data_IF_409899528943
#
_entry.id   IF_409899528943
#
_cell.length_a   1.000
_cell.length_b   1.000
_cell.length_c   1.000
_cell.angle_alpha   90.00
_cell.angle_beta   90.00
_cell.angle_gamma   90.00
#
_symmetry.space_group_name_H-M   'P 1'
#
loop_
_entity.id
_entity.type
_entity.pdbx_description
1 polymer ?
#
# COMPACT_ATOMS: atom_id res chain seq x y z
N UNK A 1 -5.34 -4.01 -0.03
CA UNK A 1 -5.21 -2.56 -0.16
C UNK A 1 -6.58 -1.89 0.25
N UNK A 2 -7.79 -2.19 -0.21
CA UNK A 2 -8.53 -1.47 0.10
C UNK A 2 -8.80 -1.23 1.19
N UNK A 3 -8.88 -1.76 2.21
CA UNK A 3 -9.37 -1.24 3.57
C UNK A 3 -8.41 -0.43 4.26
N UNK A 4 -7.39 -0.07 4.00
CA UNK A 4 -6.52 1.05 3.59
C UNK A 4 -6.56 2.65 3.14
N UNK A 5 -7.02 2.01 1.97
CA UNK A 5 -7.61 3.24 0.71
C UNK A 5 -9.08 3.58 1.54
N UNK A 6 -9.58 3.17 2.42
CA UNK A 6 -11.06 3.51 2.94
C UNK A 6 -10.75 4.70 3.98
N UNK A 7 -9.62 4.04 4.80
CA UNK A 7 -9.21 4.70 5.86
C UNK A 7 -8.27 6.10 5.53
N UNK A 8 -7.40 6.00 4.08
CA UNK A 8 -6.91 7.06 3.42
C UNK A 8 -7.86 8.32 3.58
N UNK A 9 -8.56 7.78 2.60
CA UNK A 9 -9.81 8.81 2.04
C UNK A 9 -10.47 9.64 3.32
N UNK A 10 -10.53 9.19 4.63
CA UNK A 10 -11.17 9.59 5.74
C UNK A 10 -10.57 10.29 6.22
N UNK A 11 -8.99 9.74 6.13
CA UNK A 11 -8.02 10.53 7.32
C UNK A 11 -7.47 11.93 6.38
N UNK A 12 -7.23 11.49 5.18
CA UNK A 12 -6.19 12.46 4.42
C UNK A 12 -6.99 12.97 3.13
N UNK A 13 -7.98 13.41 3.06
CA UNK A 13 -9.17 13.97 1.92
C UNK A 13 -8.48 14.94 1.12
N UNK A 14 -7.25 15.94 2.01
CA UNK A 14 -7.01 17.25 1.37
C UNK A 14 -5.90 17.31 1.43
N UNK A 15 -5.08 16.03 1.36
CA UNK A 15 -3.43 16.26 1.29
C UNK A 15 -3.50 15.16 -0.26
N UNK A 16 -2.71 15.21 -0.90
CA UNK A 16 -2.00 14.62 -2.04
C UNK A 16 -1.26 13.25 -1.74
N UNK A 17 -1.53 12.31 -2.39
CA UNK A 17 -1.26 10.95 -2.39
C UNK A 17 -0.44 10.94 -3.39
N UNK A 18 0.79 9.70 -3.56
CA UNK A 18 0.95 8.99 -4.76
C UNK A 18 1.11 7.47 -4.57
N UNK A 19 0.63 7.34 -5.74
CA UNK A 19 -0.01 6.06 -5.86
C UNK A 19 0.62 5.02 -6.85
N UNK A 20 1.38 4.44 -6.96
CA UNK A 20 2.20 3.52 -7.94
C UNK A 20 1.53 2.67 -7.98
N UNK A 21 1.45 1.74 -9.30
CA UNK A 21 1.07 1.09 -10.13
C UNK A 21 2.11 -0.37 -10.62
N UNK A 22 1.56 -1.95 -10.69
CA UNK A 22 1.99 -2.70 -10.90
C UNK A 22 2.99 -2.66 -12.51
N UNK A 23 2.35 -1.62 -13.12
CA UNK A 23 2.78 -1.30 -14.66
C UNK A 23 4.06 -0.89 -14.51
N UNK A 24 4.62 0.22 -13.40
CA UNK A 24 5.65 0.81 -13.14
C UNK A 24 5.61 2.02 -13.23
N UNK A 25 3.94 2.53 -13.37
CA UNK A 25 3.26 3.77 -13.63
C UNK A 25 3.46 4.66 -12.37
N UNK A 26 3.08 5.76 -11.71
CA UNK A 26 2.51 6.14 -10.77
C UNK A 26 1.97 7.28 -11.15
N UNK A 27 0.53 7.51 -10.47
CA UNK A 27 -0.14 9.21 -10.31
C UNK A 27 -0.32 9.73 -8.93
N UNK A 28 -1.16 11.29 -9.17
CA UNK A 28 -0.97 11.57 -7.61
C UNK A 28 -2.37 12.38 -7.43
N UNK A 29 -2.97 12.66 -6.61
CA UNK A 29 -4.16 13.31 -6.49
C UNK A 29 -4.70 13.35 -4.99
N UNK A 30 -5.42 13.97 -4.61
CA UNK A 30 -6.92 13.83 -3.42
C UNK A 30 -7.47 12.43 -3.38
N UNK A 31 -7.31 12.02 -2.21
CA UNK A 31 -8.19 10.25 -2.10
C UNK A 31 -9.45 11.18 -2.12
N UNK A 32 -10.86 10.29 -2.73
CA UNK A 32 -11.77 10.85 -2.80
C UNK A 32 -12.43 9.73 -2.46
N UNK A 33 -12.69 8.51 -3.32
CA UNK A 33 -13.48 7.63 -2.85
C UNK A 33 -13.35 6.05 -3.74
N UNK A 34 -14.36 5.13 -3.27
CA UNK A 34 -14.09 3.97 -4.04
C UNK A 34 -15.33 3.43 -4.35
N UNK A 35 -15.30 3.35 -5.99
CA UNK A 35 -16.74 3.05 -6.56
C UNK A 35 -16.67 1.74 -6.88
N UNK A 36 -17.54 1.06 -6.66
CA UNK A 36 -17.85 -0.54 -7.35
C UNK A 36 -17.00 -1.34 -6.60
N UNK A 37 -16.68 -1.28 -5.46
CA UNK A 37 -15.72 -1.66 -4.19
C UNK A 37 -14.39 -2.06 -4.76
N UNK A 38 -13.87 -1.62 -5.91
CA UNK A 38 -12.51 -1.99 -6.80
C UNK A 38 -11.98 -0.80 -7.42
N UNK A 39 -12.48 0.28 -7.64
CA UNK A 39 -12.09 1.53 -8.31
C UNK A 39 -11.53 2.34 -7.33
N UNK A 40 -10.51 3.18 -6.68
CA UNK A 40 -9.99 4.19 -5.94
C UNK A 40 -9.67 5.04 -7.24
N UNK A 41 -10.97 6.03 -6.70
CA UNK A 41 -10.42 7.87 -7.11
C UNK A 41 -10.24 8.43 -6.95
N UNK A 42 -9.37 9.36 -7.16
CA UNK A 42 -8.43 10.79 -6.96
C UNK A 42 -9.05 11.93 -7.45
N UNK A 43 -9.05 12.84 -6.85
CA UNK A 43 -9.56 14.18 -7.57
C UNK A 43 -8.26 15.19 -7.34
N UNK A 44 -8.90 15.95 -8.47
CA UNK A 44 -7.72 17.57 -8.11
C UNK A 44 -8.15 17.94 -6.86
N UNK A 45 -7.46 19.53 -6.36
CA UNK A 45 -7.95 20.25 -5.26
C UNK A 45 -9.49 20.66 -4.89
N UNK A 46 -9.79 21.17 -6.69
CA UNK A 46 -11.45 21.53 -7.17
C UNK A 46 -11.97 20.46 -6.52
N UNK A 47 -12.23 19.35 -6.30
CA UNK A 47 -12.79 18.08 -6.09
C UNK A 47 -13.33 17.46 -7.39
N UNK A 48 -12.73 17.25 -8.51
CA UNK A 48 -13.23 16.77 -9.46
C UNK A 48 -11.76 15.52 -10.40
N UNK A 49 -12.91 14.53 -9.94
CA UNK A 49 -12.04 13.16 -10.55
C UNK A 49 -11.21 13.14 -11.37
N UNK A 50 -9.59 13.03 -11.03
CA UNK A 50 -8.43 12.94 -11.82
C UNK A 50 -8.58 11.91 -12.13
N UNK A 51 -8.32 10.74 -11.67
CA UNK A 51 -7.99 9.32 -11.83
C UNK A 51 -8.90 8.28 -11.62
N UNK A 52 -8.72 6.99 -11.81
CA UNK A 52 -9.94 5.95 -11.75
C UNK A 52 -8.99 4.84 -11.38
N UNK A 53 -8.52 4.63 -10.21
CA UNK A 53 -7.00 3.20 -10.20
C UNK A 53 -7.94 1.99 -9.72
N UNK A 54 -7.78 0.82 -10.53
CA UNK A 54 -8.10 -0.37 -10.19
C UNK A 54 -7.31 -0.70 -9.08
N UNK A 55 -8.18 -1.05 -7.65
CA UNK A 55 -7.32 -1.53 -6.54
C UNK A 55 -6.35 -2.78 -6.32
N UNK A 56 -6.63 -3.71 -7.37
CA UNK A 56 -5.63 -4.70 -7.59
C UNK A 56 -4.54 -4.83 -8.32
N UNK A 57 -4.00 -3.29 -9.12
CA UNK A 57 -3.30 -2.90 -9.57
C UNK A 57 -2.41 -2.27 -8.86
N UNK A 58 -2.68 -1.58 -7.68
CA UNK A 58 -1.94 -0.47 -6.95
C UNK A 58 -0.96 -1.77 -5.92
N UNK A 59 0.40 -1.25 -6.59
CA UNK A 59 1.42 -1.70 -5.85
C UNK A 59 1.89 -1.08 -4.32
N UNK A 60 2.15 0.46 -4.65
CA UNK A 60 1.97 0.96 -3.25
C UNK A 60 1.38 2.20 -3.17
N UNK A 61 1.14 2.53 -2.03
CA UNK A 61 0.63 4.13 -1.80
C UNK A 61 1.54 5.10 -1.02
N UNK A 62 1.65 6.24 -1.09
CA UNK A 62 3.05 6.39 -0.22
C UNK A 62 2.36 8.18 0.02
N UNK A 63 1.77 8.73 1.46
CA UNK A 63 1.19 9.71 1.71
C UNK A 63 2.47 10.75 1.93
N UNK A 64 1.97 12.07 1.52
CA UNK A 64 3.28 13.36 1.63
C UNK A 64 2.99 13.85 2.67
N UNK A 65 3.96 14.58 2.88
CA UNK A 65 4.02 15.71 3.98
C UNK A 65 4.52 14.71 4.91
N UNK A 66 3.83 15.16 6.38
CA UNK A 66 3.82 13.93 7.28
C UNK A 66 3.23 13.58 7.85
N UNK A 67 1.93 13.01 6.85
CA UNK A 67 1.13 12.00 7.46
C UNK A 67 1.72 10.37 6.97
N UNK A 68 1.02 9.60 8.00
CA UNK A 68 1.37 8.64 8.45
C UNK A 68 0.71 7.77 8.77
N UNK A 69 0.83 6.14 8.33
CA UNK A 69 0.44 5.07 8.43
C UNK A 69 -0.02 4.57 10.31
N UNK A 70 0.35 5.33 11.18
CA UNK A 70 -0.10 5.10 12.40
C UNK A 70 -1.45 5.18 12.79
N UNK A 71 -2.09 4.58 13.47
CA UNK A 71 -3.37 4.59 14.05
C UNK A 71 -4.13 3.85 13.06
N UNK A 72 -3.96 2.99 11.85
CA UNK A 72 -4.45 2.53 10.78
C UNK A 72 -4.90 0.73 11.50
N UNK A 73 -6.23 0.80 11.19
CA UNK A 73 -6.53 -0.55 11.54
C UNK A 73 -6.22 -1.53 10.20
N UNK A 74 -5.39 -2.65 10.56
CA UNK A 74 -5.01 -3.83 9.52
C UNK A 74 -5.93 -5.04 9.51
N UNK A 75 -6.53 -5.53 8.20
CA UNK A 75 -7.16 -6.70 8.30
C UNK A 75 -5.78 -7.99 8.79
N UNK A 76 -6.92 -8.63 9.67
CA UNK A 76 -6.25 -9.96 10.06
C UNK A 76 -6.76 -10.94 8.52
N UNK A 77 -5.69 -12.37 8.69
CA UNK A 77 -5.30 -13.16 8.02
C UNK A 77 -7.32 -13.81 7.56
N UNK A 78 -7.67 -13.53 6.54
CA UNK A 78 -8.92 -14.72 6.25
C UNK A 78 -8.94 -15.81 6.87
N UNK A 79 -10.16 -16.20 7.36
CA UNK A 79 -10.74 -17.42 7.79
C UNK A 79 -11.64 -18.43 7.19
N UNK A 80 -11.01 -19.12 5.93
CA UNK A 80 -10.09 -20.18 6.07
C UNK A 80 -8.76 -19.10 5.28
N UNK A 81 -7.49 -19.39 5.96
CA UNK A 81 -6.26 -19.41 5.04
C UNK A 81 -6.62 -19.65 3.46
N UNK A 82 -6.21 -18.63 2.59
CA UNK A 82 -6.38 -18.55 1.18
C UNK A 82 -5.10 -19.99 0.74
N UNK A 83 -5.30 -20.57 0.01
CA UNK A 83 -4.30 -21.92 0.06
C UNK A 83 -3.70 -21.87 -1.67
N UNK A 84 -2.71 -22.40 -2.30
CA UNK A 84 -2.26 -22.24 -3.56
C UNK A 84 -1.37 -21.19 -3.62
N UNK A 85 -0.52 -21.27 -5.21
CA UNK A 85 1.02 -20.16 -5.21
C UNK A 85 0.75 -19.04 -5.04
N UNK A 86 0.14 -18.15 -5.23
CA UNK A 86 -0.03 -16.99 -4.70
C UNK A 86 -0.24 -16.68 -3.49
N UNK A 87 -1.35 -17.23 -2.69
CA UNK A 87 -1.34 -17.20 -1.03
C UNK A 87 -0.25 -17.68 -0.54
N UNK A 88 0.59 -18.49 -1.28
CA UNK A 88 1.95 -18.84 -0.59
C UNK A 88 3.19 -18.07 -0.80
N UNK A 89 3.34 -17.24 -2.25
CA UNK A 89 4.56 -15.77 -2.42
C UNK A 89 3.94 -14.73 -1.58
N UNK A 90 2.43 -14.55 -1.35
CA UNK A 90 2.05 -13.32 -0.15
C UNK A 90 2.29 -13.68 1.17
N UNK A 91 2.15 -14.79 1.83
CA UNK A 91 2.58 -15.38 3.17
C UNK A 91 3.93 -15.02 3.14
N UNK A 92 5.07 -15.69 2.17
CA UNK A 92 6.53 -15.54 2.49
C UNK A 92 7.24 -14.15 2.54
N UNK A 93 6.58 -13.52 1.19
CA UNK A 93 6.97 -11.86 1.50
C UNK A 93 6.96 -11.13 2.69
N UNK A 94 5.56 -11.69 2.78
CA UNK A 94 4.96 -11.13 4.54
C UNK A 94 5.80 -11.20 5.35
N UNK A 95 5.69 -12.63 5.74
CA UNK A 95 6.86 -13.46 6.61
C UNK A 95 8.53 -12.61 6.56
N UNK A 96 8.89 -12.80 5.72
CA UNK A 96 10.30 -12.11 4.99
C UNK A 96 10.26 -10.09 5.75
N UNK A 97 9.03 -9.78 5.41
CA UNK A 97 9.41 -8.39 5.83
C UNK A 97 8.82 -8.29 7.22
N UNK A 98 7.99 -9.00 7.72
CA UNK A 98 7.38 -8.93 9.35
C UNK A 98 9.31 -9.22 10.27
N UNK A 99 10.51 -10.16 9.62
CA UNK A 99 11.14 -10.77 10.44
C UNK A 99 12.50 -9.36 10.44
N UNK A 100 12.01 -8.16 9.53
CA UNK A 100 12.56 -6.73 9.96
C UNK A 100 12.27 -5.82 10.94
N UNK A 101 10.99 -6.37 10.69
CA UNK A 101 9.91 -5.00 12.23
C UNK A 101 10.81 -5.05 13.76
N UNK A 102 10.49 -3.95 13.93
CA UNK A 102 11.60 -3.67 15.16
C UNK A 102 13.00 -3.94 15.23
N UNK A 103 13.61 -4.52 14.42
CA UNK A 103 15.17 -4.46 13.91
C UNK A 103 15.99 -3.54 14.19
N UNK A 104 15.55 -2.45 13.44
CA UNK A 104 16.37 -1.33 13.41
C UNK A 104 17.10 -1.21 12.14
N UNK A 105 16.79 -2.57 10.95
CA UNK A 105 17.67 -2.00 10.00
C UNK A 105 16.27 -1.71 8.97
N UNK A 106 17.31 -1.33 7.88
CA UNK A 106 16.63 -0.68 6.62
C UNK A 106 16.42 -1.35 5.60
N UNK A 107 15.29 -1.83 4.20
CA UNK A 107 15.19 -2.95 3.30
C UNK A 107 15.01 -1.85 2.20
N UNK A 108 15.32 -1.78 1.25
CA UNK A 108 14.72 -1.45 -0.11
C UNK A 108 13.36 -2.53 -0.23
N UNK A 109 12.45 -2.56 -0.72
CA UNK A 109 11.33 -3.31 -1.11
C UNK A 109 11.04 -2.28 -3.14
N UNK A 110 11.06 -3.20 -3.74
CA UNK A 110 10.60 -2.86 -5.17
C UNK A 110 9.36 -3.78 -5.67
N UNK A 111 8.53 -2.89 -5.83
CA UNK A 111 6.94 -3.17 -6.46
C UNK A 111 6.29 -2.70 -7.59
N UNK A 112 5.59 -2.53 -8.54
CA UNK A 112 5.25 -2.16 -10.07
C UNK A 112 6.50 -1.54 -10.48
N UNK A 113 7.83 -2.48 -10.42
CA UNK A 113 8.44 -1.60 -11.51
C UNK A 113 8.94 -0.63 -10.61
N UNK A 114 9.27 -0.19 -9.36
CA UNK A 114 9.60 1.19 -8.54
C UNK A 114 10.09 0.89 -6.78
N UNK A 115 10.93 1.61 -7.05
CA UNK A 115 11.54 0.96 -5.71
C UNK A 115 10.97 2.08 -4.27
N UNK A 116 10.71 1.66 -3.20
CA UNK A 116 10.18 2.45 -2.01
C UNK A 116 11.48 3.51 -1.26
N UNK A 117 12.71 3.18 -1.69
CA UNK A 117 13.80 3.58 -0.85
C UNK A 117 14.03 2.87 0.30
N UNK A 118 15.21 2.99 0.47
CA UNK A 118 15.87 2.23 2.04
C UNK A 118 14.56 3.06 3.08
N UNK A 119 14.47 1.67 4.08
CA UNK A 119 13.56 2.52 4.82
C UNK A 119 12.94 1.24 5.49
N UNK A 120 12.61 1.26 7.00
CA UNK A 120 12.36 0.04 8.36
C UNK A 120 11.56 -0.19 7.42
N UNK A 121 11.16 -1.21 8.23
CA UNK A 121 9.38 -2.60 8.18
C UNK A 121 9.08 -1.90 9.47
N UNK A 122 7.96 -1.04 9.42
CA UNK A 122 7.32 -0.30 10.64
C UNK A 122 6.35 -1.11 11.04
N UNK A 123 5.51 -2.21 10.33
CA UNK A 123 4.21 -2.98 10.50
C UNK A 123 4.13 -4.18 9.27
N UNK A 124 3.41 -5.32 9.46
CA UNK A 124 3.21 -5.99 8.37
C UNK A 124 1.83 -6.36 8.78
N UNK A 125 1.19 -6.82 7.75
CA UNK A 125 -0.37 -7.47 7.85
C UNK A 125 -1.12 -8.04 6.60
N UNK A 126 -2.09 -8.77 6.55
CA UNK A 126 -2.42 -9.57 5.34
C UNK A 126 -2.75 -8.70 4.13
N UNK A 127 -1.50 -9.24 3.02
CA UNK A 127 -1.67 -8.31 1.60
C UNK A 127 -0.98 -7.03 2.32
N UNK A 128 -0.66 -6.52 3.25
CA UNK A 128 0.11 -5.15 3.14
C UNK A 128 1.45 -5.10 4.27
N UNK A 129 2.21 -4.29 3.80
CA UNK A 129 3.59 -4.34 4.93
C UNK A 129 4.07 -2.68 4.77
N UNK A 130 4.06 -2.08 5.87
CA UNK A 130 4.43 -0.22 5.85
C UNK A 130 5.74 -0.41 6.03
N UNK A 131 6.25 0.05 4.95
CA UNK A 131 7.69 1.08 4.76
C UNK A 131 7.81 2.22 5.18
N UNK A 132 9.03 2.46 5.92
CA UNK A 132 9.12 3.64 6.65
C UNK A 132 8.17 4.14 7.58
N UNK A 133 7.31 4.81 7.16
CA UNK A 133 6.32 5.58 7.82
C UNK A 133 4.87 5.85 7.23
N UNK A 134 4.92 6.31 6.09
CA UNK A 134 3.96 6.84 5.22
C UNK A 134 3.69 6.01 3.55
N UNK A 135 4.48 4.66 3.52
CA UNK A 135 4.26 4.13 2.37
C UNK A 135 3.67 2.40 2.67
N UNK A 136 2.60 2.10 2.02
CA UNK A 136 1.92 0.81 2.30
C UNK A 136 2.20 0.38 1.04
N UNK A 137 2.62 -1.12 0.97
CA UNK A 137 3.05 -2.00 -0.14
C UNK A 137 2.01 -2.79 0.14
N UNK A 138 1.59 -3.38 -0.99
CA UNK A 138 1.06 -4.65 -1.62
C UNK A 138 1.69 -5.71 -1.44
N UNK A 139 2.06 -6.68 -0.38
CA UNK A 139 2.73 -8.04 -0.59
C UNK A 139 2.52 -8.89 -1.36
N UNK A 140 1.10 -8.75 -2.34
CA UNK A 140 0.76 -9.89 -3.09
C UNK A 140 2.28 -9.12 -4.56
N UNK A 141 2.34 -7.40 -4.65
CA UNK A 141 3.33 -7.29 -5.87
C UNK A 141 4.68 -6.81 -5.77
N UNK A 142 4.77 -7.37 -4.71
CA UNK A 142 6.67 -7.25 -4.25
C UNK A 142 7.18 -8.37 -4.94
N UNK A 143 8.28 -7.41 -6.03
CA UNK A 143 9.22 -8.02 -6.63
C UNK A 143 10.45 -8.57 -6.19
N UNK A 144 11.22 -7.67 -5.18
CA UNK A 144 12.55 -7.73 -4.76
C UNK A 144 12.22 -7.22 -3.51
N UNK A 145 13.17 -7.60 -2.32
CA UNK A 145 13.44 -7.18 -0.93
C UNK A 145 14.88 -7.32 -0.62
N UNK A 146 15.57 -5.66 -0.44
CA UNK A 146 17.27 -5.79 -0.54
C UNK A 146 17.73 -4.95 0.76
#
# INVERSE_FOLDING_TARGET
MKNIIAQIITRFSTSNITVNLDSGGSVSGRPLSITNNTIFNLSTSSGTISERISICRIAFITLTGNDTYAKFTYLGAPSPLPTGCEAECEAGVRTTLQSFVGTGNTVTVRAGGSSTGSHIVSNTAYGIAIIGKNTAVSTCLVETIN
#
